data_IF_426889123322
#
_entry.id   IF_426889123322
#
_cell.length_a   1.000
_cell.length_b   1.000
_cell.length_c   1.000
_cell.angle_alpha   90.00
_cell.angle_beta   90.00
_cell.angle_gamma   90.00
#
_symmetry.space_group_name_H-M   'P 1'
#
loop_
_entity.id
_entity.type
_entity.pdbx_description
1 polymer ?
#
# COMPACT_ATOMS: atom_id res chain seq x y z
N UNK A 1 -22.74 -10.31 12.20
CA UNK A 1 -23.34 -9.38 12.64
C UNK A 1 -23.06 -9.35 10.79
N UNK A 2 -24.64 -9.09 10.52
CA UNK A 2 -24.90 -8.82 8.76
C UNK A 2 -24.35 -8.09 7.98
N UNK A 3 -23.27 -8.14 7.28
CA UNK A 3 -22.04 -7.13 6.50
C UNK A 3 -23.17 -6.86 5.44
N UNK A 4 -23.82 -5.52 5.67
CA UNK A 4 -25.03 -4.85 5.06
C UNK A 4 -23.93 -5.14 3.66
N UNK A 5 -23.95 -5.48 2.82
CA UNK A 5 -23.11 -5.22 1.32
C UNK A 5 -23.38 -3.51 0.41
N UNK A 6 -23.31 -2.88 0.65
CA UNK A 6 -23.00 -1.50 0.70
C UNK A 6 -22.79 -1.49 -0.79
N UNK A 7 -24.02 -1.06 -1.47
CA UNK A 7 -23.70 -0.84 -3.27
C UNK A 7 -22.47 0.36 -2.90
N UNK A 8 -21.58 0.35 -3.99
CA UNK A 8 -20.34 1.29 -3.55
C UNK A 8 -19.99 2.48 -4.33
N UNK A 9 -21.61 2.65 -4.96
CA UNK A 9 -21.56 4.23 -5.47
C UNK A 9 -22.77 5.13 -4.76
N UNK A 10 -23.87 4.50 -3.83
CA UNK A 10 -24.93 4.61 -3.42
C UNK A 10 -24.54 6.30 -2.11
N UNK A 11 -23.48 6.19 -1.55
CA UNK A 11 -23.44 7.43 -0.49
C UNK A 11 -21.82 6.90 -0.44
N UNK A 12 -20.83 8.23 -0.76
CA UNK A 12 -19.96 8.28 -0.24
C UNK A 12 -19.05 8.48 0.88
N UNK A 13 -20.53 9.11 1.93
CA UNK A 13 -20.04 9.02 3.23
C UNK A 13 -20.73 8.29 3.93
N UNK A 14 -21.78 7.28 3.35
CA UNK A 14 -21.61 5.98 3.63
C UNK A 14 -20.64 4.98 3.70
N UNK A 15 -19.54 5.06 2.50
CA UNK A 15 -18.22 4.34 2.55
C UNK A 15 -17.47 5.04 3.89
N UNK A 16 -17.52 6.16 3.95
CA UNK A 16 -16.34 7.04 5.06
C UNK A 16 -16.87 6.46 6.55
N UNK A 17 -18.27 6.46 6.79
CA UNK A 17 -18.70 6.06 7.97
C UNK A 17 -18.15 4.12 8.39
N UNK A 18 -18.58 3.80 7.45
CA UNK A 18 -18.26 1.97 7.11
C UNK A 18 -16.82 1.53 7.66
N UNK A 19 -15.73 2.57 6.54
CA UNK A 19 -14.19 2.32 7.06
C UNK A 19 -14.51 2.96 8.12
N UNK A 20 -14.40 3.88 8.72
CA UNK A 20 -14.16 4.27 10.27
C UNK A 20 -14.80 3.36 11.33
N UNK A 21 -15.72 2.62 10.76
CA UNK A 21 -16.45 2.10 12.30
C UNK A 21 -15.04 0.46 11.80
N UNK A 22 -14.86 -0.15 10.48
CA UNK A 22 -14.22 -0.88 10.34
C UNK A 22 -12.43 -1.06 11.32
N UNK A 23 -12.52 0.61 10.99
CA UNK A 23 -10.75 0.96 11.99
C UNK A 23 -11.14 0.75 13.08
N UNK A 24 -11.73 1.50 13.78
CA UNK A 24 -12.33 1.28 15.29
C UNK A 24 -12.25 -0.32 15.90
N UNK A 25 -12.70 -1.05 14.91
CA UNK A 25 -13.28 -2.52 15.45
C UNK A 25 -11.79 -2.77 15.23
N UNK A 26 -11.12 -2.88 13.96
CA UNK A 26 -9.95 -3.49 13.71
C UNK A 26 -8.62 -3.12 14.97
N UNK A 27 -9.08 -1.82 15.73
CA UNK A 27 -7.69 -1.55 16.81
C UNK A 27 -8.08 -2.51 18.13
N UNK A 28 -8.99 -3.44 18.20
CA UNK A 28 -8.67 -4.28 18.82
C UNK A 28 -8.49 -5.82 19.15
N UNK A 29 -8.14 -6.78 19.57
CA UNK A 29 -8.02 -7.99 19.79
C UNK A 29 -9.33 -9.14 18.83
N UNK A 30 -10.17 -8.61 19.82
CA UNK A 30 -11.77 -9.01 19.79
C UNK A 30 -12.07 -8.31 19.09
N UNK A 31 -11.84 -7.26 18.69
CA UNK A 31 -12.85 -6.68 16.93
C UNK A 31 -12.17 -7.19 15.48
N UNK A 32 -10.98 -7.18 15.36
CA UNK A 32 -10.21 -8.30 14.34
C UNK A 32 -10.89 -9.24 14.64
N UNK A 33 -10.45 -10.46 15.61
CA UNK A 33 -11.47 -11.76 15.47
C UNK A 33 -12.83 -11.60 15.33
N UNK A 34 -13.31 -10.95 15.47
CA UNK A 34 -15.03 -10.59 15.16
C UNK A 34 -14.88 -10.80 13.06
N UNK A 35 -14.26 -10.21 13.07
CA UNK A 35 -14.13 -10.41 11.05
C UNK A 35 -13.67 -11.68 11.03
N UNK A 36 -12.13 -12.17 11.33
CA UNK A 36 -11.53 -12.79 10.56
C UNK A 36 -11.95 -14.58 11.25
N UNK A 37 -12.48 -14.44 12.30
CA UNK A 37 -13.28 -15.57 12.61
C UNK A 37 -14.08 -16.28 11.71
N UNK A 38 -14.85 -16.04 11.07
CA UNK A 38 -15.63 -16.56 9.87
C UNK A 38 -14.98 -16.48 8.58
N UNK A 39 -13.91 -17.31 8.36
CA UNK A 39 -14.09 -17.52 6.60
C UNK A 39 -14.52 -17.14 5.47
N UNK A 40 -15.94 -16.68 5.75
CA UNK A 40 -16.73 -16.56 4.45
C UNK A 40 -16.72 -15.15 4.87
N UNK A 41 -17.09 -14.37 6.31
CA UNK A 41 -17.34 -13.05 6.42
C UNK A 41 -16.04 -12.27 6.35
N UNK A 42 -14.71 -12.74 6.80
CA UNK A 42 -13.48 -11.97 6.81
C UNK A 42 -12.99 -12.06 4.67
N UNK A 43 -13.34 -13.20 4.08
CA UNK A 43 -13.47 -12.96 2.87
C UNK A 43 -14.20 -12.37 2.12
N UNK A 44 -15.34 -12.03 2.30
CA UNK A 44 -16.54 -10.86 2.31
C UNK A 44 -15.55 -9.61 2.36
N UNK A 45 -15.36 -9.04 3.33
CA UNK A 45 -14.92 -7.77 3.98
C UNK A 45 -13.52 -7.86 3.43
N UNK A 46 -12.70 -8.98 3.04
CA UNK A 46 -11.36 -8.45 2.23
C UNK A 46 -11.50 -8.42 0.65
N UNK A 47 -12.09 -9.26 -0.33
CA UNK A 47 -12.65 -8.86 -1.23
C UNK A 47 -13.59 -7.97 -1.83
N UNK A 48 -14.03 -7.29 -0.69
CA UNK A 48 -14.27 -5.81 -0.82
C UNK A 48 -13.26 -4.51 -0.68
N UNK A 49 -12.42 -4.63 0.15
CA UNK A 49 -11.31 -3.84 0.27
C UNK A 49 -10.53 -3.90 -0.65
N UNK A 50 -10.23 -5.38 -1.50
CA UNK A 50 -9.37 -5.31 -2.49
C UNK A 50 -9.64 -4.56 -3.61
N UNK A 51 -11.17 -5.00 -3.73
CA UNK A 51 -11.84 -4.08 -5.07
C UNK A 51 -11.78 -2.84 -4.87
N UNK A 52 -11.82 -1.97 -3.52
CA UNK A 52 -12.16 -0.77 -3.30
C UNK A 52 -10.52 -0.27 -3.39
N UNK A 53 -9.68 -1.06 -2.96
CA UNK A 53 -8.04 -0.58 -3.79
C UNK A 53 -7.88 -0.55 -4.60
N UNK A 54 -8.25 -1.71 -5.51
CA UNK A 54 -7.55 -2.15 -6.93
C UNK A 54 -8.29 -1.37 -7.92
N UNK A 55 -9.69 -1.48 -7.41
CA UNK A 55 -10.76 -0.85 -8.54
C UNK A 55 -11.29 0.61 -8.77
N UNK A 56 -10.90 1.15 -7.49
CA UNK A 56 -12.17 2.30 -7.33
C UNK A 56 -11.09 3.53 -6.61
N UNK A 57 -10.23 3.59 -5.77
CA UNK A 57 -9.93 4.88 -4.71
C UNK A 57 -8.75 5.11 -5.57
N UNK A 58 -8.09 4.34 -6.75
CA UNK A 58 -6.97 4.35 -7.47
C UNK A 58 -6.86 3.27 -8.28
N UNK A 59 -6.92 3.49 -9.62
CA UNK A 59 -7.11 2.63 -11.13
C UNK A 59 -5.74 3.25 -11.99
N UNK A 60 -5.22 1.86 -12.52
CA UNK A 60 -4.32 2.40 -13.69
C UNK A 60 -4.60 3.40 -14.11
N UNK A 61 -3.63 4.18 -14.46
CA UNK A 61 -4.01 5.46 -15.45
C UNK A 61 -4.49 7.03 -14.89
N UNK A 62 -5.04 6.58 -13.60
CA UNK A 62 -5.29 7.92 -12.47
C UNK A 62 -4.41 8.51 -12.11
N UNK A 63 -4.57 9.95 -12.45
CA UNK A 63 -3.87 11.03 -12.04
C UNK A 63 -2.93 11.10 -10.66
N UNK A 64 -2.59 11.37 -10.18
CA UNK A 64 -1.33 11.84 -8.47
C UNK A 64 -2.67 12.44 -8.02
N UNK A 65 -3.44 13.77 -8.42
CA UNK A 65 -4.54 14.19 -7.64
C UNK A 65 -5.48 13.54 -7.31
N UNK A 66 -5.90 11.97 -7.63
CA UNK A 66 -6.78 11.21 -7.30
C UNK A 66 -6.47 10.80 -5.63
N UNK A 67 -5.35 10.41 -5.50
CA UNK A 67 -4.43 10.34 -4.19
C UNK A 67 -4.51 10.83 -3.37
N UNK A 68 -4.52 12.18 -3.26
CA UNK A 68 -4.35 13.48 -2.85
C UNK A 68 -5.96 13.55 -2.20
N UNK A 69 -7.02 13.28 -3.19
CA UNK A 69 -8.55 13.98 -3.19
C UNK A 69 -9.16 12.53 -2.09
N UNK A 70 -8.16 11.23 -2.28
CA UNK A 70 -8.88 9.86 -1.44
C UNK A 70 -7.91 9.53 -0.29
N UNK A 71 -6.91 10.23 0.08
CA UNK A 71 -5.97 10.05 1.22
C UNK A 71 -6.52 9.13 2.38
N UNK A 72 -7.19 10.26 2.60
CA UNK A 72 -7.94 9.81 4.41
C UNK A 72 -8.96 7.98 4.05
N UNK A 73 -9.42 8.07 2.77
CA UNK A 73 -10.13 6.48 2.81
C UNK A 73 -9.35 5.51 2.72
N UNK A 74 -8.23 6.09 1.61
CA UNK A 74 -7.15 5.17 1.12
C UNK A 74 -6.49 4.51 2.52
N UNK A 75 -6.13 5.59 2.93
CA UNK A 75 -5.75 5.27 4.62
C UNK A 75 -6.00 3.99 5.82
N UNK A 76 -7.70 4.32 5.56
CA UNK A 76 -8.36 3.57 6.59
C UNK A 76 -8.22 2.31 5.36
N UNK A 77 -8.91 2.31 4.29
CA UNK A 77 -8.80 0.61 3.93
C UNK A 77 -7.58 0.29 4.29
N UNK A 78 -6.10 0.39 3.98
CA UNK A 78 -5.09 -0.10 3.39
C UNK A 78 -4.61 -0.55 5.09
N UNK A 79 -5.22 0.14 6.33
CA UNK A 79 -4.87 0.20 7.96
C UNK A 79 -6.11 -1.10 8.09
N UNK A 80 -6.81 -1.50 7.84
CA UNK A 80 -7.89 -2.41 7.90
C UNK A 80 -7.38 -3.93 7.42
N UNK A 81 -6.89 -3.55 6.17
CA UNK A 81 -6.27 -4.40 5.20
C UNK A 81 -5.00 -4.96 5.75
N UNK A 82 -4.08 -4.03 6.26
CA UNK A 82 -3.06 -4.50 6.53
C UNK A 82 -3.14 -5.30 7.89
N UNK A 83 -4.44 -4.63 9.10
CA UNK A 83 -4.33 -6.19 10.31
C UNK A 83 -5.64 -6.90 9.80
N UNK A 84 -6.38 -6.79 8.86
CA UNK A 84 -6.59 -8.32 8.58
C UNK A 84 -5.19 -9.10 7.67
N UNK A 85 -4.73 -8.88 7.16
CA UNK A 85 -3.46 -9.86 6.67
C UNK A 85 -2.36 -9.75 7.41
N UNK A 86 -2.27 -9.28 8.85
CA UNK A 86 -1.49 -9.59 9.49
C UNK A 86 -1.89 -10.84 11.11
N UNK A 87 -3.20 -10.44 10.92
CA UNK A 87 -4.05 -11.64 11.98
C UNK A 87 -4.17 -12.86 11.62
N UNK A 88 -4.27 -13.09 9.99
CA UNK A 88 -4.57 -14.34 9.46
C UNK A 88 -3.51 -14.98 8.97
N UNK A 89 -2.73 -15.69 10.04
CA UNK A 89 -2.28 -17.38 9.72
C UNK A 89 -2.85 -18.46 9.19
N UNK A 90 -2.98 -18.29 7.82
CA UNK A 90 -3.76 -19.95 7.16
C UNK A 90 -5.09 -19.73 6.63
N UNK A 91 -5.63 -18.69 6.07
CA UNK A 91 -6.72 -18.35 5.61
C UNK A 91 -6.24 -17.96 4.21
N UNK A 92 -7.25 -18.97 3.17
CA UNK A 92 -6.95 -18.98 1.77
C UNK A 92 -7.24 -17.81 0.93
N UNK A 93 -7.93 -16.88 1.06
CA UNK A 93 -8.57 -15.64 0.62
C UNK A 93 -7.14 -14.26 0.87
N UNK A 94 -6.18 -14.44 2.37
CA UNK A 94 -5.03 -13.63 2.02
C UNK A 94 -3.81 -14.30 1.60
N UNK A 95 -4.23 -15.41 0.89
CA UNK A 95 -3.09 -16.26 0.20
C UNK A 95 -2.65 -15.36 -1.11
N UNK A 96 -1.02 -15.05 -1.12
CA UNK A 96 -0.59 -13.57 -1.96
C UNK A 96 -1.04 -14.02 -3.62
N UNK A 97 -0.75 -15.45 -4.05
CA UNK A 97 -0.76 -15.68 -5.05
C UNK A 97 -1.99 -15.11 -5.74
N UNK A 98 -3.21 -15.12 -5.00
CA UNK A 98 -4.31 -14.06 -5.58
C UNK A 98 -4.73 -13.18 -5.62
N UNK A 99 -3.87 -12.07 -4.64
CA UNK A 99 -4.17 -10.98 -4.26
C UNK A 99 -2.45 -10.20 -4.94
N UNK A 100 -1.88 -10.41 -5.78
CA UNK A 100 -0.31 -9.90 -6.51
C UNK A 100 -1.05 -8.85 -7.10
N UNK A 101 -2.20 -8.33 -7.76
CA UNK A 101 -2.93 -7.02 -7.89
C UNK A 101 -2.96 -6.03 -7.15
N UNK A 102 -2.52 -6.21 -5.83
CA UNK A 102 -2.94 -5.22 -4.43
C UNK A 102 -1.14 -5.33 -4.35
N UNK A 103 0.02 -5.51 -4.68
CA UNK A 103 1.18 -5.21 -4.24
C UNK A 103 0.84 -4.02 -5.65
N UNK A 104 0.85 -4.28 -6.94
CA UNK A 104 0.54 -3.33 -8.17
C UNK A 104 -0.35 -1.86 -7.84
N UNK A 105 -1.24 -2.21 -6.64
CA UNK A 105 -1.84 -1.10 -6.70
C UNK A 105 -1.05 -0.44 -5.30
N UNK A 106 -0.57 -1.39 -4.39
CA UNK A 106 0.65 -0.36 -3.40
C UNK A 106 1.03 0.16 -3.88
N UNK A 107 2.26 -0.24 -4.72
CA UNK A 107 3.20 0.56 -5.15
C UNK A 107 2.85 1.71 -5.90
N UNK A 108 1.84 1.57 -6.87
CA UNK A 108 1.08 2.75 -7.67
C UNK A 108 0.86 4.41 -6.71
N UNK A 109 0.09 3.67 -5.35
CA UNK A 109 -0.14 4.56 -3.92
C UNK A 109 1.09 5.59 -4.38
N UNK A 110 2.11 4.20 -3.35
CA UNK A 110 3.66 5.76 -3.02
C UNK A 110 4.23 6.42 -4.52
N UNK A 111 4.16 5.83 -5.22
CA UNK A 111 4.74 6.39 -7.01
C UNK A 111 3.55 8.04 -7.12
N UNK A 112 2.07 7.95 -7.23
CA UNK A 112 1.47 8.95 -6.86
C UNK A 112 1.94 10.03 -5.79
N UNK A 113 2.10 9.33 -4.54
CA UNK A 113 2.46 9.89 -3.59
C UNK A 113 3.81 10.89 -3.80
N UNK A 114 4.16 10.40 -3.95
CA UNK A 114 6.40 10.82 -4.45
C UNK A 114 5.68 11.86 -5.90
N UNK A 115 4.91 11.54 -6.66
CA UNK A 115 4.58 12.89 -7.36
C UNK A 115 3.97 14.07 -7.21
N UNK A 116 3.38 13.70 -6.03
CA UNK A 116 2.18 14.62 -5.45
C UNK A 116 3.46 15.82 -4.77
N UNK A 117 4.45 14.98 -4.28
CA UNK A 117 5.24 15.63 -3.27
C UNK A 117 6.43 16.44 -3.91
N UNK A 118 6.46 15.81 -5.36
CA UNK A 118 7.39 16.79 -6.66
C UNK A 118 6.87 17.96 -6.73
N UNK A 119 5.33 18.00 -7.22
CA UNK A 119 5.05 19.01 -7.56
C UNK A 119 4.65 20.25 -6.40
N UNK A 120 4.39 19.71 -5.46
CA UNK A 120 4.54 20.94 -3.96
C UNK A 120 5.77 21.51 -3.99
N UNK A 121 6.58 21.00 -4.39
CA UNK A 121 8.58 21.67 -4.27
C UNK A 121 8.35 22.73 -5.08
N UNK A 122 8.10 22.03 -6.35
CA UNK A 122 7.96 22.94 -7.75
C UNK A 122 7.11 23.99 -7.67
N UNK A 123 6.21 24.08 -6.96
CA UNK A 123 5.05 25.39 -7.08
C UNK A 123 5.85 26.35 -5.83
N UNK A 124 6.52 25.87 -5.05
CA UNK A 124 7.03 26.76 -4.22
C UNK A 124 8.18 27.54 -4.12
N UNK A 125 8.74 27.07 -5.82
CA UNK A 125 10.32 27.18 -6.38
C UNK A 125 9.73 29.10 -6.93
N UNK A 126 8.84 29.30 -7.41
CA UNK A 126 8.10 30.02 -8.45
C UNK A 126 7.48 31.39 -7.78
N UNK A 127 7.39 31.64 -6.70
CA UNK A 127 6.85 32.87 -5.89
C UNK A 127 8.40 33.61 -5.01
N UNK A 128 8.07 34.35 -6.17
CA UNK A 128 10.06 35.16 -5.40
C UNK A 128 9.29 36.78 -5.09
N UNK A 129 8.50 36.11 -3.17
CA UNK A 129 8.56 37.04 -2.55
C UNK A 129 9.33 36.50 -0.84
N UNK A 130 9.90 37.41 -0.40
CA UNK A 130 10.82 37.10 0.15
C UNK A 130 10.31 36.78 1.89
N UNK A 131 9.53 35.56 2.08
CA UNK A 131 8.62 35.13 3.09
C UNK A 131 9.29 33.63 3.66
N UNK A 132 10.09 33.54 4.88
CA UNK A 132 10.72 32.53 5.31
C UNK A 132 10.46 31.29 5.14
N UNK A 133 11.44 30.41 4.61
CA UNK A 133 11.75 29.03 4.77
C UNK A 133 10.70 28.56 6.20
N UNK A 134 9.48 28.41 4.92
CA UNK A 134 8.44 27.18 5.92
C UNK A 134 8.58 25.92 4.68
N UNK A 135 9.44 25.09 5.28
CA UNK A 135 9.28 23.74 4.77
C UNK A 135 7.99 23.06 4.71
N UNK A 136 7.66 22.78 3.13
CA UNK A 136 6.50 22.84 2.62
C UNK A 136 5.61 21.51 3.98
N UNK A 137 5.19 21.97 4.61
CA UNK A 137 3.71 21.69 5.85
C UNK A 137 3.38 19.86 5.08
N UNK A 138 4.03 18.66 5.25
CA UNK A 138 3.84 17.96 4.65
C UNK A 138 2.47 17.47 5.23
N UNK A 139 1.31 17.19 4.15
CA UNK A 139 0.39 17.15 4.68
C UNK A 139 0.13 15.41 5.09
N UNK A 140 -0.18 15.87 6.70
CA UNK A 140 0.00 15.04 7.55
C UNK A 140 -1.15 13.76 7.16
N UNK A 141 -2.31 13.62 6.91
CA UNK A 141 -3.00 12.35 5.92
C UNK A 141 -2.23 11.65 4.91
N UNK A 142 -1.41 12.58 3.81
CA UNK A 142 -0.52 12.17 3.24
C UNK A 142 0.46 11.37 3.50
N UNK A 143 1.14 11.76 4.28
CA UNK A 143 2.20 11.00 5.53
C UNK A 143 1.63 10.02 6.01
N UNK A 144 0.25 10.09 6.63
CA UNK A 144 -0.33 8.54 7.34
C UNK A 144 -0.67 7.81 6.42
N UNK A 145 -1.34 8.21 5.13
CA UNK A 145 -1.35 7.30 3.72
C UNK A 145 0.06 6.45 3.53
N UNK A 146 1.51 7.32 3.67
CA UNK A 146 2.65 6.62 3.05
C UNK A 146 2.55 5.42 4.13
N UNK A 147 2.49 5.79 5.62
CA UNK A 147 3.03 5.02 6.61
C UNK A 147 2.25 3.76 6.69
N UNK A 148 1.27 3.82 6.34
CA UNK A 148 0.19 2.48 6.06
C UNK A 148 0.71 1.78 4.86
N UNK A 149 0.68 2.13 3.90
CA UNK A 149 0.97 1.68 2.79
C UNK A 149 2.35 1.20 2.71
N UNK A 150 3.36 1.66 3.38
CA UNK A 150 4.72 1.22 3.58
C UNK A 150 4.43 -0.19 4.41
N UNK A 151 3.75 -0.20 5.35
CA UNK A 151 3.53 -1.13 6.51
C UNK A 151 3.04 -2.12 5.70
N UNK A 152 1.68 -1.92 5.10
CA UNK A 152 0.94 -3.19 4.53
C UNK A 152 1.83 -4.05 3.20
N UNK A 153 2.33 -3.09 2.37
CA UNK A 153 3.73 -3.11 1.17
C UNK A 153 4.73 -4.16 1.89
N UNK A 154 5.06 -3.71 2.57
CA UNK A 154 6.56 -4.44 3.89
C UNK A 154 5.65 -5.98 4.31
N UNK A 155 4.66 -5.91 5.06
CA UNK A 155 3.90 -7.38 5.39
C UNK A 155 3.73 -8.24 3.88
N UNK A 156 3.32 -8.06 3.07
CA UNK A 156 2.91 -9.14 1.80
C UNK A 156 4.58 -9.07 1.34
N UNK A 157 5.16 -8.00 1.14
CA UNK A 157 6.98 -8.65 0.44
C UNK A 157 7.26 -9.34 1.41
N UNK A 158 7.09 -9.47 2.49
CA UNK A 158 8.31 -10.77 3.54
C UNK A 158 7.52 -11.95 3.17
N UNK A 159 6.19 -12.32 3.24
CA UNK A 159 5.70 -13.68 2.53
C UNK A 159 5.36 -14.18 1.03
N UNK A 160 6.27 -13.42 0.37
CA UNK A 160 6.54 -14.03 -1.30
C UNK A 160 6.94 -14.97 -1.62
N UNK A 161 6.91 -15.95 -2.02
CA UNK A 161 7.69 -16.61 -2.49
C UNK A 161 8.01 -16.85 -3.78
N UNK A 162 8.61 -17.54 -4.75
CA UNK A 162 9.82 -17.68 -5.67
C UNK A 162 8.19 -17.68 -7.05
N UNK A 163 7.30 -18.40 -6.58
CA UNK A 163 6.25 -18.72 -7.96
C UNK A 163 5.44 -17.60 -7.33
N UNK A 164 5.43 -16.95 -6.40
CA UNK A 164 4.50 -15.43 -6.45
C UNK A 164 5.18 -14.45 -7.11
N UNK A 165 6.33 -14.36 -7.25
CA UNK A 165 7.67 -13.79 -7.59
C UNK A 165 7.54 -13.51 -9.21
N UNK A 166 8.00 -15.15 -9.86
CA UNK A 166 7.20 -15.14 -11.04
C UNK A 166 6.37 -15.02 -11.77
N UNK A 167 5.04 -15.09 -11.21
CA UNK A 167 3.99 -14.71 -11.45
C UNK A 167 3.51 -13.44 -11.65
N UNK A 168 3.90 -12.67 -10.42
CA UNK A 168 3.68 -11.35 -10.38
C UNK A 168 4.61 -10.39 -11.97
N UNK A 169 5.92 -11.19 -11.85
CA UNK A 169 6.53 -10.17 -13.06
C UNK A 169 6.19 -10.59 -13.95
N UNK A 170 5.59 -11.70 -14.98
CA UNK A 170 4.89 -12.29 -15.65
C UNK A 170 3.52 -11.43 -16.11
N UNK A 171 3.29 -11.06 -14.90
CA UNK A 171 1.74 -10.15 -15.03
C UNK A 171 1.76 -8.42 -14.53
N UNK A 172 3.15 -7.86 -14.95
CA UNK A 172 3.69 -6.89 -14.78
C UNK A 172 3.01 -5.93 -13.36
N UNK A 173 2.69 -6.60 -12.04
CA UNK A 173 2.49 -6.36 -10.59
C UNK A 173 3.79 -5.71 -10.15
N UNK A 174 5.23 -6.73 -10.56
CA UNK A 174 6.35 -6.65 -9.97
C UNK A 174 6.90 -6.17 -11.25
N UNK A 175 7.97 -5.48 -11.31
CA UNK A 175 8.40 -4.55 -12.22
C UNK A 175 9.90 -3.50 -11.90
N UNK A 176 10.92 -3.65 -12.13
CA UNK A 176 12.26 -2.59 -11.88
C UNK A 176 11.85 -1.20 -11.44
N UNK A 177 11.04 -0.81 -11.95
CA UNK A 177 10.63 0.62 -11.94
C UNK A 177 9.62 0.36 -10.52
N UNK A 178 8.73 -0.62 -10.46
CA UNK A 178 8.13 -0.54 -9.58
C UNK A 178 8.49 -0.75 -7.71
N UNK A 179 9.86 -2.22 -8.43
CA UNK A 179 10.37 -2.15 -6.96
C UNK A 179 11.58 -1.20 -6.67
N UNK A 180 12.04 -0.15 -7.65
CA UNK A 180 12.73 1.11 -6.84
C UNK A 180 12.08 2.20 -6.01
N UNK A 181 10.64 2.38 -6.51
CA UNK A 181 9.67 3.10 -5.48
C UNK A 181 9.39 3.19 -4.61
N UNK A 182 9.15 1.31 -4.37
CA UNK A 182 8.52 0.19 -3.02
C UNK A 182 10.22 0.20 -2.30
N UNK A 183 11.42 0.58 -2.75
CA UNK A 183 12.69 0.70 -1.80
C UNK A 183 12.84 2.14 -1.08
N UNK A 184 12.42 2.64 -2.15
CA UNK A 184 13.03 4.19 -1.66
C UNK A 184 12.02 4.61 -0.60
N UNK A 185 10.64 4.04 -0.26
CA UNK A 185 9.67 4.55 0.67
C UNK A 185 9.83 3.43 1.61
N UNK A 186 10.15 2.02 1.48
CA UNK A 186 10.60 1.25 2.64
C UNK A 186 11.52 1.24 3.39
N UNK A 187 12.84 1.74 2.52
CA UNK A 187 14.22 1.91 3.96
C UNK A 187 13.99 3.21 4.04
N UNK A 188 15.08 3.59 5.47
CA UNK A 188 15.02 2.22 6.05
C UNK A 188 14.46 1.37 7.26
N UNK A 189 13.09 1.63 7.42
CA UNK A 189 12.49 1.15 8.15
C UNK A 189 12.24 0.19 8.28
N UNK A 190 11.55 -0.60 6.91
CA UNK A 190 11.71 -2.01 6.47
C UNK A 190 12.14 -3.05 6.04
N UNK A 191 13.51 -2.62 6.28
CA UNK A 191 14.93 -3.28 5.60
C UNK A 191 14.90 -4.86 5.68
N UNK A 192 14.07 -5.28 6.53
CA UNK A 192 13.89 -7.23 6.76
C UNK A 192 13.43 -7.29 5.83
N UNK A 193 11.77 -6.76 5.70
CA UNK A 193 11.19 -7.27 4.26
C UNK A 193 11.76 -6.77 3.24
N UNK A 194 12.67 -5.68 2.92
CA UNK A 194 13.04 -5.35 1.41
C UNK A 194 14.24 -6.54 0.97
N UNK A 195 14.99 -7.05 2.52
CA UNK A 195 16.15 -7.52 1.48
C UNK A 195 15.54 -9.07 1.55
N UNK A 196 14.50 -9.92 2.32
CA UNK A 196 13.98 -10.92 1.91
C UNK A 196 12.97 -10.69 0.46
N UNK A 197 12.42 -9.94 0.38
CA UNK A 197 12.21 -9.22 -1.02
C UNK A 197 12.75 -10.01 -1.81
N UNK A 198 14.50 -8.96 -2.07
CA UNK A 198 14.96 -8.76 -2.61
C UNK A 198 16.09 -10.05 -3.40
N UNK A 199 16.45 -11.04 -1.94
CA UNK A 199 16.92 -12.25 -1.76
C UNK A 199 15.82 -13.74 -2.66
N UNK A 200 14.60 -13.45 -2.19
CA UNK A 200 13.51 -13.79 -3.28
C UNK A 200 13.65 -13.92 -4.52
N UNK A 201 13.69 -12.38 -4.92
CA UNK A 201 13.29 -12.32 -6.41
C UNK A 201 14.64 -12.67 -7.16
N UNK A 202 15.82 -12.54 -6.80
CA UNK A 202 17.23 -13.51 -7.16
C UNK A 202 16.98 -14.77 -7.61
N UNK A 203 16.15 -15.75 -7.16
CA UNK A 203 16.23 -16.41 -7.57
C UNK A 203 14.82 -16.48 -8.64
N UNK A 204 14.20 -15.85 -9.23
CA UNK A 204 13.27 -15.66 -10.18
C UNK A 204 14.13 -14.43 -11.03
N UNK A 205 14.16 -13.74 -11.20
CA UNK A 205 15.49 -12.41 -11.93
C UNK A 205 16.04 -12.16 -11.18
N UNK A 206 17.88 -12.64 -11.37
CA UNK A 206 19.03 -12.46 -10.86
C UNK A 206 19.33 -10.91 -11.43
N UNK A 207 18.81 -10.68 -12.52
CA UNK A 207 19.33 -9.08 -13.04
C UNK A 207 18.74 -8.21 -12.12
N UNK A 208 17.58 -8.04 -12.24
CA UNK A 208 16.86 -7.38 -11.28
C UNK A 208 16.96 -7.31 -10.18
N UNK A 209 17.42 -7.95 -9.18
CA UNK A 209 17.88 -8.64 -7.84
C UNK A 209 19.15 -7.67 -7.62
N UNK A 210 20.05 -7.63 -8.60
CA UNK A 210 21.68 -7.39 -8.72
C UNK A 210 21.42 -5.64 -9.20
N UNK A 211 20.56 -5.00 -9.57
CA UNK A 211 20.09 -3.61 -9.74
C UNK A 211 19.10 -3.21 -8.53
N UNK A 212 18.67 -3.82 -7.55
CA UNK A 212 17.94 -3.92 -6.36
C UNK A 212 18.99 -3.35 -5.37
N UNK A 213 19.79 -4.16 -5.13
CA UNK A 213 20.86 -4.18 -4.52
C UNK A 213 22.02 -3.59 -4.47
N UNK A 214 22.20 -3.21 -5.55
CA UNK A 214 22.90 -1.49 -5.21
C UNK A 214 22.14 -0.09 -5.40
N UNK A 215 20.93 -0.71 -5.62
CA UNK A 215 20.38 0.83 -4.85
C UNK A 215 20.14 0.83 -3.55
N UNK A 216 20.15 -0.41 -2.94
CA UNK A 216 19.93 -0.39 -1.11
C UNK A 216 21.36 -0.14 -0.95
N UNK A 217 22.22 -0.10 -1.60
CA UNK A 217 23.66 -0.01 -0.70
C UNK A 217 23.82 1.56 -1.42
N UNK A 218 23.40 2.55 -2.09
CA UNK A 218 23.74 3.74 -1.93
C UNK A 218 22.49 4.49 -1.20
N UNK A 219 21.12 3.90 -1.00
CA UNK A 219 20.23 4.43 -0.12
C UNK A 219 20.95 4.19 1.43
N UNK A 220 21.49 2.98 2.01
CA UNK A 220 22.20 2.85 3.35
C UNK A 220 23.02 3.53 3.67
N UNK A 221 23.98 4.30 2.16
CA UNK A 221 25.06 5.24 2.68
C UNK A 221 24.57 6.78 3.13
N UNK A 222 23.09 7.02 2.33
CA UNK A 222 22.63 8.37 2.80
C UNK A 222 21.63 8.09 3.86
N UNK A 223 21.69 7.40 5.29
CA UNK A 223 21.15 7.39 6.36
C UNK A 223 21.62 7.49 7.50
#
# INVERSE_FOLDING_TARGET
>A
MDVVVYSRYDSPEGLDVYMHILQLVTTVDEGIQSIVQYPEDGKQTWEFLCDLTCRDLCQPGDPPLIVQEQKTILSSVLAVMSVMFASQTEQEYTEIGKNLSLIGSLTRILENLETCQKKNKDNHVSDGDGTQDKEPEEDSHLQILRDVCCEFLSNILSRLKKENIVTALKEGHITEEKSLCALRNLLPLYAESVNSFVEVLGEADETMSQTLKKEISVLGEES
#
